data_IF_514413534059
#
_entry.id   IF_514413534059
#
_cell.length_a   1.000
_cell.length_b   1.000
_cell.length_c   1.000
_cell.angle_alpha   90.00
_cell.angle_beta   90.00
_cell.angle_gamma   90.00
#
_symmetry.space_group_name_H-M   'P 1'
#
loop_
_entity.id
_entity.type
_entity.pdbx_description
1 polymer ?
#
# COMPACT_ATOMS: atom_id res chain seq x y z
N UNK A 1 -4.75 -22.30 16.86
CA UNK A 1 -3.71 -21.68 15.49
C UNK A 1 -2.60 -20.64 16.51
N UNK A 2 -2.46 -20.32 17.08
CA UNK A 2 -1.34 -19.70 17.74
C UNK A 2 0.01 -20.57 18.25
N UNK A 3 -0.58 -21.65 18.43
CA UNK A 3 0.75 -22.61 19.45
C UNK A 3 1.48 -23.14 17.55
N UNK A 4 0.63 -23.13 16.47
CA UNK A 4 1.00 -23.74 15.37
C UNK A 4 2.21 -22.99 14.96
N UNK A 5 1.97 -21.78 14.83
CA UNK A 5 2.48 -20.54 14.54
C UNK A 5 3.82 -20.15 15.40
N UNK A 6 3.98 -20.76 16.74
CA UNK A 6 4.65 -20.95 17.68
C UNK A 6 5.88 -22.14 17.01
N UNK A 7 4.82 -23.12 16.66
CA UNK A 7 5.82 -24.26 16.33
C UNK A 7 6.83 -24.23 14.87
N UNK A 8 5.93 -23.56 14.26
CA UNK A 8 6.56 -23.08 12.58
C UNK A 8 7.74 -22.35 12.96
N UNK A 9 8.12 -20.97 13.75
CA UNK A 9 8.79 -20.23 14.20
C UNK A 9 10.15 -20.82 14.90
N UNK A 10 9.78 -21.40 15.68
CA UNK A 10 10.62 -22.75 16.42
C UNK A 10 11.17 -23.52 15.67
N UNK A 11 10.79 -23.84 14.37
CA UNK A 11 10.83 -25.12 13.79
C UNK A 11 10.64 -26.53 14.58
N UNK A 12 9.83 -26.76 14.87
CA UNK A 12 9.28 -27.47 16.08
C UNK A 12 7.62 -28.23 15.74
N UNK A 13 7.70 -29.51 16.14
CA UNK A 13 6.34 -30.08 15.91
C UNK A 13 5.65 -29.64 17.14
N UNK A 14 4.09 -29.88 17.40
CA UNK A 14 3.00 -29.20 18.43
C UNK A 14 3.12 -29.89 19.56
N UNK A 15 3.64 -31.36 19.66
CA UNK A 15 3.99 -32.11 20.68
C UNK A 15 5.26 -31.88 21.14
N UNK A 16 6.36 -31.50 20.18
CA UNK A 16 7.67 -30.96 21.13
C UNK A 16 7.40 -29.70 22.08
N UNK A 17 5.85 -28.87 22.16
CA UNK A 17 6.29 -27.50 22.27
C UNK A 17 5.64 -27.18 23.78
N UNK A 18 5.77 -27.68 24.34
CA UNK A 18 5.53 -27.87 26.00
C UNK A 18 5.88 -26.77 26.89
N UNK A 19 7.42 -26.55 26.48
CA UNK A 19 8.18 -25.61 27.33
C UNK A 19 8.17 -23.64 26.52
N UNK A 20 7.22 -23.47 25.41
CA UNK A 20 7.13 -22.78 24.62
C UNK A 20 5.63 -22.43 24.13
N UNK A 21 4.28 -23.35 24.68
CA UNK A 21 3.29 -22.69 24.90
C UNK A 21 2.41 -22.07 26.18
N UNK A 22 1.70 -21.57 25.48
CA UNK A 22 0.85 -20.62 26.73
C UNK A 22 0.16 -21.26 27.54
N UNK A 23 0.14 -21.35 28.88
CA UNK A 23 -0.10 -22.45 30.07
C UNK A 23 -1.85 -22.46 29.75
N UNK A 24 -2.62 -21.07 28.92
CA UNK A 24 -4.28 -21.04 28.31
C UNK A 24 -4.50 -20.47 27.16
N UNK A 25 -5.99 -21.34 26.94
CA UNK A 25 -6.08 -20.34 25.63
C UNK A 25 -6.67 -18.94 25.64
N UNK A 26 -6.46 -18.40 26.93
CA UNK A 26 -7.10 -17.04 26.98
C UNK A 26 -6.39 -15.63 26.10
N UNK A 27 -5.42 -15.81 25.60
CA UNK A 27 -4.36 -15.01 24.74
C UNK A 27 -5.52 -14.60 23.50
N UNK A 28 -6.66 -14.18 23.41
CA UNK A 28 -7.40 -13.44 22.27
C UNK A 28 -8.13 -12.23 22.61
N UNK A 29 -8.97 -11.06 21.50
CA UNK A 29 -9.09 -10.19 21.73
C UNK A 29 -10.52 -10.89 22.19
N UNK A 30 -11.06 -10.33 23.82
CA UNK A 30 -11.94 -10.58 24.54
C UNK A 30 -12.78 -9.73 24.12
N UNK A 31 -14.37 -9.45 24.39
CA UNK A 31 -15.35 -8.76 24.52
C UNK A 31 -14.96 -8.43 26.27
N UNK A 32 -16.31 -6.65 25.79
CA UNK A 32 -16.13 -6.34 27.48
C UNK A 32 -17.10 -7.00 28.28
N UNK A 33 -18.14 -7.83 27.63
CA UNK A 33 -18.39 -8.69 28.23
C UNK A 33 -18.04 -9.82 29.25
N UNK A 34 -17.10 -10.45 27.93
CA UNK A 34 -16.29 -11.82 28.21
C UNK A 34 -14.68 -10.93 29.41
N UNK A 35 -14.83 -10.19 29.25
CA UNK A 35 -13.63 -9.34 30.70
C UNK A 35 -14.51 -8.97 31.96
N UNK A 36 -15.64 -9.16 31.35
CA UNK A 36 -16.57 -8.87 32.69
C UNK A 36 -17.23 -10.12 33.74
N UNK A 37 -16.81 -11.46 32.97
CA UNK A 37 -17.06 -12.42 33.11
C UNK A 37 -16.05 -13.65 33.95
N UNK A 38 -14.77 -12.70 33.56
CA UNK A 38 -13.95 -13.67 33.41
C UNK A 38 -13.14 -13.29 35.82
N UNK A 39 -12.63 -14.28 36.06
CA UNK A 39 -12.42 -13.75 37.39
C UNK A 39 -10.92 -12.96 37.31
N UNK A 40 -10.91 -11.46 38.07
CA UNK A 40 -11.55 -11.69 39.29
C UNK A 40 -13.23 -10.64 39.81
N UNK A 41 -13.75 -10.58 37.99
CA UNK A 41 -14.81 -10.15 37.66
C UNK A 41 -16.11 -10.61 38.06
N UNK A 42 -15.96 -11.98 38.14
CA UNK A 42 -17.24 -12.83 38.36
C UNK A 42 -17.85 -12.75 39.79
N UNK A 43 -19.41 -12.76 40.10
CA UNK A 43 -19.53 -12.47 41.23
C UNK A 43 -18.37 -13.56 42.28
N UNK A 44 -18.41 -14.40 42.24
CA UNK A 44 -18.18 -15.14 43.46
C UNK A 44 -16.37 -15.01 43.73
N UNK A 45 -15.67 -14.95 42.29
CA UNK A 45 -14.20 -14.21 42.41
C UNK A 45 -13.81 -13.03 43.51
N UNK A 46 -15.10 -11.92 42.93
CA UNK A 46 -14.67 -10.85 43.04
C UNK A 46 -15.27 -10.45 44.83
N UNK A 47 -16.11 -11.40 45.62
CA UNK A 47 -16.55 -11.66 47.00
C UNK A 47 -15.56 -12.06 48.12
N UNK A 48 -14.66 -12.90 47.01
CA UNK A 48 -13.54 -13.54 47.84
C UNK A 48 -11.99 -12.72 47.83
N UNK A 49 -12.33 -11.88 46.58
CA UNK A 49 -11.39 -10.71 46.62
C UNK A 49 -11.37 -9.48 46.21
N UNK A 50 -12.04 -8.66 47.27
CA UNK A 50 -12.74 -7.27 45.95
C UNK A 50 -12.09 -6.50 45.48
N UNK A 51 -10.60 -6.10 46.39
CA UNK A 51 -9.44 -5.23 46.13
C UNK A 51 -9.36 -5.40 44.21
N UNK A 52 -9.05 -6.70 44.25
CA UNK A 52 -8.39 -7.40 42.68
C UNK A 52 -9.58 -6.97 41.87
N UNK A 53 -10.96 -7.61 41.91
CA UNK A 53 -11.91 -6.95 41.10
C UNK A 53 -11.92 -5.65 41.03
N UNK A 54 -11.88 -4.96 41.82
CA UNK A 54 -12.01 -3.04 42.18
C UNK A 54 -10.79 -2.44 41.21
N UNK A 55 -9.50 -3.08 41.19
CA UNK A 55 -8.37 -2.82 40.03
C UNK A 55 -8.68 -3.56 38.87
N UNK A 56 -9.45 -4.58 38.30
CA UNK A 56 -9.81 -4.78 37.26
C UNK A 56 -10.43 -4.13 36.53
N UNK A 57 -11.66 -3.85 37.59
CA UNK A 57 -12.81 -3.17 36.21
C UNK A 57 -12.53 -1.38 36.34
N UNK A 58 -11.42 -0.62 37.38
CA UNK A 58 -10.48 0.65 36.94
C UNK A 58 -9.84 0.65 35.93
N UNK A 59 -8.85 -0.65 35.74
CA UNK A 59 -8.48 -0.85 34.27
C UNK A 59 -8.74 -0.96 33.24
N UNK A 60 -10.13 -1.83 33.29
CA UNK A 60 -10.76 -1.45 32.25
C UNK A 60 -11.02 -0.13 31.38
N UNK A 61 -11.95 0.50 32.94
CA UNK A 61 -12.39 1.96 32.61
C UNK A 61 -11.01 3.13 32.29
N UNK A 62 -9.82 3.20 32.91
CA UNK A 62 -8.73 3.80 32.41
C UNK A 62 -8.19 2.87 31.26
N UNK A 63 -8.57 1.76 30.75
CA UNK A 63 -7.98 1.91 29.42
C UNK A 63 -9.18 2.05 28.32
N UNK A 64 -10.30 2.20 28.21
CA UNK A 64 -11.30 2.92 27.54
C UNK A 64 -11.22 4.15 27.50
N UNK A 65 -10.59 5.37 28.61
CA UNK A 65 -10.22 6.80 28.80
C UNK A 65 -9.11 7.05 28.29
N UNK A 66 -8.26 6.27 28.24
CA UNK A 66 -6.58 6.13 27.46
C UNK A 66 -7.03 6.30 25.56
N UNK A 67 -7.51 5.55 25.70
CA UNK A 67 -7.62 5.04 24.21
C UNK A 67 -8.83 6.44 23.70
N UNK A 68 -9.96 7.05 24.42
CA UNK A 68 -10.51 7.78 23.45
C UNK A 68 -9.85 9.49 23.99
N UNK A 69 -8.66 9.02 24.51
CA UNK A 69 -8.14 10.46 24.54
C UNK A 69 -6.86 10.12 23.20
N UNK A 70 -6.98 8.67 23.00
CA UNK A 70 -5.60 9.05 21.55
C UNK A 70 -6.27 9.86 20.33
N UNK A 71 -5.61 10.61 19.77
CA UNK A 71 -5.92 11.16 18.48
C UNK A 71 -4.65 10.86 17.89
N UNK A 72 -4.33 10.13 16.48
CA UNK A 72 -3.43 10.19 15.58
C UNK A 72 -3.99 10.32 14.58
N UNK A 73 -2.73 10.95 14.06
CA UNK A 73 -3.37 11.42 11.79
C UNK A 73 -1.75 11.34 11.81
N UNK A 74 -1.88 10.52 11.35
CA UNK A 74 -0.39 9.67 10.36
C UNK A 74 -0.36 10.93 8.49
N UNK A 75 -1.40 11.62 8.39
CA UNK A 75 -1.51 12.51 7.00
C UNK A 75 -0.83 11.86 5.85
N UNK A 76 -1.08 10.95 5.58
CA UNK A 76 -0.71 10.26 4.85
C UNK A 76 -0.88 10.93 2.89
N UNK A 77 -2.06 11.65 3.04
CA UNK A 77 -2.56 12.62 1.68
C UNK A 77 -1.26 13.70 1.88
N UNK A 78 -0.44 14.33 2.64
CA UNK A 78 -0.15 15.42 2.12
C UNK A 78 1.79 14.52 1.71
N UNK A 79 1.95 14.22 0.71
CA UNK A 79 3.79 14.05 0.11
C UNK A 79 4.03 15.52 -0.14
N UNK A 80 5.33 15.41 0.62
CA UNK A 80 5.74 16.85 0.03
C UNK A 80 7.43 16.01 -0.52
N UNK A 81 8.20 16.43 -1.65
CA UNK A 81 8.82 16.14 -2.57
C UNK A 81 10.61 16.48 -1.40
N UNK A 82 11.75 15.93 -1.49
CA UNK A 82 12.98 16.57 -0.39
C UNK A 82 13.46 18.02 -0.82
N UNK A 83 12.54 18.50 -1.96
CA UNK A 83 13.30 19.33 -2.25
C UNK A 83 14.64 18.84 -3.51
N UNK A 84 15.07 19.89 -4.42
CA UNK A 84 16.23 19.80 -5.31
C UNK A 84 17.11 20.59 -5.48
N UNK A 85 18.12 20.61 -4.81
CA UNK A 85 19.15 21.77 -5.11
C UNK A 85 19.31 22.65 -6.10
N UNK A 86 19.02 23.88 -6.61
CA UNK A 86 19.27 24.77 -7.94
C UNK A 86 20.05 25.79 -7.76
N UNK A 87 20.75 26.13 -9.00
CA UNK A 87 21.67 27.46 -8.87
C UNK A 87 20.89 28.08 -8.00
N UNK A 88 21.86 29.39 -7.68
CA UNK A 88 21.15 30.99 -7.13
C UNK A 88 20.42 31.76 -8.13
N UNK A 89 19.36 31.67 -7.68
CA UNK A 89 18.31 32.68 -8.57
C UNK A 89 17.46 31.73 -9.66
N UNK A 90 17.49 30.58 -9.55
CA UNK A 90 16.60 29.27 -10.16
C UNK A 90 15.45 29.05 -9.48
N UNK A 91 14.59 28.91 -9.79
CA UNK A 91 13.41 27.78 -9.12
C UNK A 91 13.68 25.96 -9.31
N UNK A 92 13.22 24.81 -8.82
CA UNK A 92 13.28 24.00 -9.52
C UNK A 92 12.23 24.01 -10.74
N UNK A 93 11.40 24.63 -10.90
CA UNK A 93 10.65 24.31 -12.53
C UNK A 93 11.58 25.47 -13.17
N UNK A 94 12.09 26.54 -12.70
CA UNK A 94 12.86 27.18 -14.45
C UNK A 94 13.97 26.11 -14.26
N UNK A 95 14.92 25.92 -13.12
CA UNK A 95 15.93 24.55 -13.43
C UNK A 95 15.53 23.54 -14.60
N UNK A 96 14.31 22.85 -14.70
CA UNK A 96 14.01 21.59 -15.42
C UNK A 96 13.70 22.20 -16.47
N UNK A 97 12.73 22.88 -16.53
CA UNK A 97 12.61 23.72 -17.64
C UNK A 97 14.01 24.24 -19.08
N UNK A 98 14.89 24.77 -18.10
CA UNK A 98 15.99 24.68 -19.03
C UNK A 98 16.86 23.31 -19.66
N UNK A 99 16.94 22.37 -18.55
CA UNK A 99 17.46 21.13 -19.33
C UNK A 99 16.33 20.47 -20.31
N UNK A 100 15.48 20.63 -19.99
CA UNK A 100 14.24 19.97 -21.19
C UNK A 100 14.53 20.57 -22.25
N UNK A 101 15.10 22.07 -22.59
CA UNK A 101 15.09 23.26 -24.00
C UNK A 101 16.22 22.64 -24.21
N UNK A 102 17.16 22.41 -23.72
CA UNK A 102 18.21 21.74 -23.98
C UNK A 102 18.39 20.49 -24.08
N UNK A 103 17.94 19.79 -23.63
CA UNK A 103 18.12 18.02 -24.15
C UNK A 103 17.27 18.09 -25.48
N UNK A 104 15.80 19.20 -25.67
CA UNK A 104 15.23 18.97 -27.02
C UNK A 104 16.30 19.56 -27.78
N UNK A 105 17.26 20.47 -28.03
CA UNK A 105 17.76 20.95 -28.93
C UNK A 105 18.85 20.28 -29.57
N UNK A 106 19.41 19.42 -28.38
CA UNK A 106 20.57 18.06 -28.44
C UNK A 106 19.51 17.14 -29.40
N UNK A 107 18.66 16.27 -29.07
CA UNK A 107 17.79 15.22 -29.76
C UNK A 107 17.14 15.91 -31.09
N UNK A 108 16.61 16.58 -31.09
CA UNK A 108 15.94 17.18 -32.44
C UNK A 108 16.19 17.94 -33.32
N UNK A 109 16.89 18.00 -34.40
CA UNK A 109 17.35 18.20 -35.74
C UNK A 109 16.23 18.23 -37.07
N UNK A 110 14.96 18.91 -37.34
CA UNK A 110 14.99 20.37 -36.73
C UNK A 110 14.05 20.32 -35.82
N UNK A 111 13.99 21.16 -35.02
CA UNK A 111 13.27 21.14 -33.89
C UNK A 111 11.90 21.82 -34.27
N UNK A 112 11.16 20.92 -34.36
CA UNK A 112 9.68 21.29 -35.47
C UNK A 112 8.42 21.92 -34.07
N UNK A 113 7.40 22.16 -34.92
CA UNK A 113 6.24 22.82 -33.98
C UNK A 113 5.68 22.07 -32.98
N UNK A 114 5.32 20.77 -33.45
CA UNK A 114 5.08 19.50 -32.91
C UNK A 114 5.81 19.20 -31.49
N UNK A 115 7.42 19.25 -31.57
CA UNK A 115 8.31 19.12 -30.79
C UNK A 115 7.93 20.27 -29.62
N UNK A 116 8.43 21.41 -29.94
CA UNK A 116 7.84 22.91 -29.83
C UNK A 116 6.71 22.65 -28.59
N UNK A 117 5.43 22.75 -29.33
CA UNK A 117 4.03 22.35 -28.86
C UNK A 117 4.02 21.32 -27.64
N UNK A 118 4.50 19.92 -27.32
CA UNK A 118 4.64 18.73 -26.39
C UNK A 118 4.92 18.99 -25.42
N UNK A 119 6.39 19.75 -25.74
CA UNK A 119 7.51 20.24 -24.18
C UNK A 119 6.74 21.12 -23.63
N UNK A 120 6.05 22.12 -24.31
CA UNK A 120 5.55 23.15 -23.45
C UNK A 120 4.19 22.58 -23.38
N UNK A 121 3.33 21.90 -23.47
CA UNK A 121 2.34 21.60 -22.63
C UNK A 121 2.88 20.92 -21.48
N UNK A 122 3.77 19.96 -21.49
CA UNK A 122 4.30 18.59 -20.36
C UNK A 122 4.76 19.46 -19.61
N UNK A 123 5.27 20.71 -20.03
CA UNK A 123 6.12 21.44 -18.61
C UNK A 123 5.30 22.20 -17.83
N UNK A 124 3.86 22.68 -18.74
CA UNK A 124 3.20 23.56 -17.83
C UNK A 124 2.36 22.61 -16.90
N UNK A 125 2.05 21.12 -17.36
CA UNK A 125 1.25 20.12 -16.69
C UNK A 125 1.78 19.75 -15.57
N UNK A 126 3.26 20.04 -15.54
CA UNK A 126 4.34 19.55 -14.25
C UNK A 126 4.52 21.03 -13.13
N UNK A 127 4.29 22.17 -13.74
CA UNK A 127 4.16 23.36 -13.08
C UNK A 127 3.35 23.11 -11.80
N UNK A 128 2.07 23.00 -12.81
CA UNK A 128 1.03 22.92 -11.74
C UNK A 128 0.87 21.98 -10.95
N UNK A 129 1.19 20.59 -11.42
CA UNK A 129 1.28 19.41 -10.51
C UNK A 129 2.55 19.55 -9.08
N UNK A 130 3.43 20.28 -9.42
CA UNK A 130 4.19 20.74 -8.17
C UNK A 130 5.27 19.89 -8.35
N UNK A 131 5.15 19.14 -9.57
CA UNK A 131 6.23 17.89 -9.98
C UNK A 131 8.17 18.13 -10.03
N UNK A 132 8.00 19.65 -9.83
CA UNK A 132 9.80 20.25 -11.11
C UNK A 132 10.78 19.44 -10.20
N UNK A 133 10.74 19.31 -8.62
CA UNK A 133 11.87 18.25 -8.28
C UNK A 133 11.59 16.70 -8.02
N UNK A 134 10.87 16.05 -8.53
CA UNK A 134 10.35 14.69 -8.71
C UNK A 134 11.32 13.98 -10.18
N UNK A 135 10.87 15.08 -10.79
CA UNK A 135 11.93 15.15 -12.46
C UNK A 135 13.39 15.29 -12.09
N UNK A 136 13.70 16.15 -11.68
CA UNK A 136 15.24 16.72 -11.38
C UNK A 136 15.83 16.57 -10.48
N UNK A 137 15.21 15.15 -9.66
CA UNK A 137 15.99 14.09 -8.83
C UNK A 137 16.17 12.67 -10.02
N UNK A 138 15.10 12.52 -10.87
CA UNK A 138 14.87 11.10 -11.71
C UNK A 138 16.16 12.10 -12.72
N UNK A 139 16.36 12.75 -13.19
CA UNK A 139 17.07 13.36 -13.81
C UNK A 139 19.09 13.46 -13.41
N UNK A 140 19.00 13.41 -12.10
CA UNK A 140 20.09 13.55 -10.78
C UNK A 140 20.91 12.11 -10.81
N UNK A 141 20.03 11.25 -11.04
CA UNK A 141 20.48 10.03 -10.74
C UNK A 141 20.75 8.97 -12.68
N UNK A 142 19.68 9.46 -13.04
CA UNK A 142 20.44 9.28 -14.87
C UNK A 142 21.82 9.86 -15.49
N UNK A 143 21.97 11.42 -14.92
CA UNK A 143 22.91 12.31 -14.88
C UNK A 143 24.12 11.20 -14.00
N UNK A 144 23.93 11.07 -12.84
CA UNK A 144 25.03 10.11 -12.39
C UNK A 144 25.38 9.03 -13.20
N UNK A 145 24.63 7.71 -13.18
CA UNK A 145 24.81 6.75 -14.21
C UNK A 145 25.33 6.76 -15.38
N UNK A 146 25.08 7.86 -16.08
CA UNK A 146 25.59 8.00 -17.22
C UNK A 146 27.29 8.42 -16.87
N UNK A 147 27.91 9.49 -16.13
CA UNK A 147 29.00 9.92 -16.02
C UNK A 147 29.98 8.64 -15.28
N UNK A 148 29.11 7.81 -14.51
CA UNK A 148 29.39 7.22 -14.33
C UNK A 148 29.34 5.14 -15.27
N UNK A 149 29.41 5.55 -16.11
CA UNK A 149 28.70 4.51 -17.19
C UNK A 149 28.56 3.55 -16.63
N UNK A 150 27.50 3.72 -16.32
CA UNK A 150 26.50 2.84 -15.02
C UNK A 150 25.07 2.21 -16.15
N UNK A 151 25.07 1.25 -16.99
CA UNK A 151 23.55 1.17 -18.18
C UNK A 151 22.49 1.34 -16.73
N UNK A 152 21.71 2.37 -17.57
CA UNK A 152 20.38 3.00 -17.13
C UNK A 152 19.39 3.15 -17.73
N UNK A 153 18.07 2.79 -17.61
CA UNK A 153 16.83 3.08 -18.76
C UNK A 153 15.38 2.93 -17.81
N UNK A 154 14.77 3.99 -18.00
CA UNK A 154 13.30 4.40 -17.29
C UNK A 154 12.49 3.45 -17.77
N UNK A 155 11.62 3.00 -17.20
CA UNK A 155 10.21 2.28 -17.63
C UNK A 155 8.63 2.32 -17.28
N UNK A 156 7.90 1.99 -17.46
CA UNK A 156 7.04 1.82 -17.16
C UNK A 156 6.04 3.19 -18.04
N UNK A 157 5.08 4.07 -17.85
CA UNK A 157 4.44 5.10 -17.92
C UNK A 157 5.61 6.49 -18.33
N UNK A 158 6.45 6.46 -17.71
CA UNK A 158 7.36 7.48 -17.84
C UNK A 158 8.28 7.54 -19.17
N UNK A 159 7.80 6.58 -20.09
CA UNK A 159 8.57 6.46 -21.73
C UNK A 159 7.24 7.24 -22.28
N UNK A 160 6.52 7.65 -21.71
CA UNK A 160 5.16 8.77 -22.68
C UNK A 160 5.56 10.05 -23.13
N UNK A 161 6.71 10.34 -21.68
CA UNK A 161 6.66 11.60 -21.84
C UNK A 161 8.56 12.67 -22.86
N UNK A 162 8.05 13.39 -23.53
CA UNK A 162 8.65 14.14 -24.06
C UNK A 162 10.16 14.63 -23.08
N UNK A 163 9.46 14.71 -21.93
CA UNK A 163 10.19 15.41 -20.74
C UNK A 163 11.14 14.40 -20.15
N UNK A 164 10.77 13.34 -20.11
CA UNK A 164 11.47 11.86 -19.93
C UNK A 164 12.42 11.68 -20.99
N UNK A 165 12.50 11.79 -21.98
CA UNK A 165 13.39 11.58 -22.78
C UNK A 165 14.07 12.95 -23.44
N UNK A 166 13.73 13.76 -23.06
CA UNK A 166 14.73 14.44 -23.22
C UNK A 166 15.58 15.04 -22.18
N UNK A 167 15.49 14.95 -21.00
CA UNK A 167 16.62 14.52 -19.68
C UNK A 167 16.54 13.19 -19.67
N UNK A 168 16.79 12.48 -20.66
CA UNK A 168 17.70 10.92 -20.44
C UNK A 168 17.05 10.11 -20.06
N UNK A 169 15.91 10.82 -19.05
CA UNK A 169 15.36 8.81 -18.63
C UNK A 169 14.85 7.56 -19.47
N UNK A 170 14.23 8.29 -20.57
CA UNK A 170 13.22 7.40 -21.12
C UNK A 170 14.63 7.46 -22.21
N UNK A 171 14.43 6.35 -23.58
CA UNK A 171 15.37 6.23 -24.57
C UNK A 171 14.36 6.56 -26.04
N UNK A 172 13.02 6.00 -25.31
CA UNK A 172 11.86 5.97 -26.49
C UNK A 172 11.20 7.42 -26.85
N UNK A 173 11.78 7.91 -28.02
CA UNK A 173 11.06 8.99 -28.74
C UNK A 173 9.44 9.10 -28.50
N UNK A 174 8.96 9.90 -27.93
CA UNK A 174 7.22 9.86 -27.32
C UNK A 174 6.44 9.77 -29.21
N UNK A 175 6.95 11.33 -29.36
CA UNK A 175 6.05 12.04 -30.52
C UNK A 175 5.93 11.29 -32.43
N UNK A 176 6.72 10.27 -32.59
CA UNK A 176 7.47 9.65 -32.96
C UNK A 176 6.32 8.00 -33.08
N UNK A 177 6.50 7.74 -32.18
CA UNK A 177 5.64 6.35 -31.40
C UNK A 177 4.53 6.71 -31.20
N UNK A 178 3.95 7.88 -30.98
CA UNK A 178 2.18 8.42 -30.86
C UNK A 178 2.22 8.14 -29.68
N UNK A 179 2.72 8.53 -28.38
CA UNK A 179 2.80 8.32 -27.04
C UNK A 179 1.95 9.08 -26.20
N UNK A 180 1.19 8.76 -25.50
CA UNK A 180 0.45 9.76 -24.48
C UNK A 180 0.72 9.86 -23.56
N UNK A 181 1.09 11.35 -23.43
CA UNK A 181 1.53 11.46 -21.81
C UNK A 181 0.61 11.81 -20.57
N UNK A 182 -0.59 11.62 -21.01
CA UNK A 182 -1.59 11.53 -20.35
C UNK A 182 -1.81 10.59 -19.30
N UNK A 183 -1.25 9.35 -19.90
CA UNK A 183 -1.16 7.91 -19.65
C UNK A 183 -0.27 8.06 -18.21
N UNK A 184 0.72 8.89 -18.26
CA UNK A 184 1.46 9.49 -17.09
C UNK A 184 1.67 10.43 -16.05
N UNK A 185 1.02 11.42 -16.64
CA UNK A 185 0.42 12.29 -15.57
C UNK A 185 -0.95 12.71 -15.96
N UNK A 186 -1.98 12.10 -15.45
CA UNK A 186 -3.43 12.36 -15.20
C UNK A 186 -3.44 14.28 -14.30
N UNK A 187 -3.93 14.92 -14.99
CA UNK A 187 -4.60 16.04 -14.25
C UNK A 187 -5.84 16.20 -13.57
N UNK A 188 -6.19 14.97 -13.66
CA UNK A 188 -7.73 14.86 -13.21
C UNK A 188 -7.16 13.61 -12.25
N UNK A 189 -6.35 13.05 -11.73
CA UNK A 189 -5.92 12.12 -10.88
C UNK A 189 -4.91 12.86 -9.58
N UNK A 190 -5.67 12.67 -8.31
CA UNK A 190 -4.33 13.05 -7.16
C UNK A 190 -3.39 12.24 -6.79
N UNK A 191 -2.76 11.34 -7.55
CA UNK A 191 -1.64 10.42 -7.55
C UNK A 191 -0.62 10.53 -8.07
N UNK A 192 0.47 10.43 -7.23
CA UNK A 192 1.91 10.56 -8.18
C UNK A 192 2.27 9.73 -8.90
N UNK A 193 2.92 10.59 -9.94
CA UNK A 193 3.49 9.40 -11.06
C UNK A 193 4.85 8.78 -10.66
N UNK A 194 4.75 7.29 -11.09
CA UNK A 194 5.25 6.26 -10.85
C UNK A 194 6.54 6.90 -11.70
N UNK A 195 8.10 6.79 -11.53
CA UNK A 195 8.82 6.55 -12.18
C UNK A 195 10.15 5.46 -11.91
N UNK A 196 9.69 4.49 -12.80
CA UNK A 196 10.87 3.06 -12.49
C UNK A 196 11.89 3.51 -13.08
N UNK A 197 13.41 3.42 -12.65
CA UNK A 197 14.47 3.69 -13.55
C UNK A 197 14.92 2.03 -13.08
N UNK A 198 15.69 1.59 -14.21
CA UNK A 198 16.09 -0.12 -13.99
C UNK A 198 17.57 0.44 -14.06
N UNK A 199 18.68 -0.09 -13.27
CA UNK A 199 20.00 -0.42 -13.20
C UNK A 199 20.68 -1.60 -13.33
N UNK A 200 21.64 -1.34 -14.07
CA UNK A 200 22.82 -2.72 -14.41
C UNK A 200 22.85 -3.42 -12.45
N UNK A 201 21.97 -4.82 -12.21
CA UNK A 201 22.28 -5.31 -11.12
C UNK A 201 23.60 -5.37 -10.25
N UNK A 202 24.54 -5.95 -11.18
CA UNK A 202 25.99 -5.83 -10.81
C UNK A 202 26.47 -4.50 -9.94
N UNK A 203 25.80 -3.05 -10.42
CA UNK A 203 26.31 -1.68 -10.34
C UNK A 203 25.07 -0.90 -9.68
N UNK A 204 24.08 -1.76 -9.38
CA UNK A 204 22.95 -0.89 -8.29
C UNK A 204 23.40 0.14 -7.45
N UNK A 205 23.95 -1.18 -6.58
CA UNK A 205 24.93 -0.54 -5.46
C UNK A 205 25.25 0.86 -5.58
N UNK A 206 26.14 1.15 -6.21
CA UNK A 206 27.06 2.97 -6.48
C UNK A 206 26.20 3.51 -6.63
N UNK A 207 24.71 3.95 -7.40
CA UNK A 207 23.63 4.52 -7.17
C UNK A 207 22.79 4.69 -5.65
N UNK A 208 22.64 3.74 -5.52
CA UNK A 208 22.04 3.66 -4.06
C UNK A 208 23.23 4.16 -3.29
N UNK A 209 24.40 3.81 -3.10
CA UNK A 209 25.39 5.21 -2.04
C UNK A 209 25.48 6.61 -2.26
N UNK A 210 25.23 6.64 -3.84
CA UNK A 210 25.31 7.59 -4.36
C UNK A 210 24.31 8.59 -3.93
N UNK A 211 22.93 8.27 -3.73
CA UNK A 211 21.92 8.73 -3.07
C UNK A 211 22.14 9.18 -1.54
N UNK A 212 22.25 8.23 -0.68
CA UNK A 212 22.24 8.31 0.25
C UNK A 212 23.56 10.09 0.65
N UNK A 213 24.72 9.84 -0.31
CA UNK A 213 25.53 10.73 -0.20
C UNK A 213 25.10 12.00 -0.76
N UNK A 214 24.14 12.15 -1.29
CA UNK A 214 23.60 13.24 -2.34
C UNK A 214 22.39 13.64 -1.27
N UNK A 215 22.08 13.09 -1.00
CA UNK A 215 20.41 13.59 0.08
C UNK A 215 20.90 13.16 1.67
N UNK A 216 21.33 12.71 1.52
CA UNK A 216 21.17 12.30 3.81
C UNK A 216 20.79 10.97 3.57
N UNK A 217 21.53 10.32 4.70
CA UNK A 217 20.90 9.08 5.45
C UNK A 217 19.76 9.03 6.30
N UNK A 218 19.27 10.56 6.77
CA UNK A 218 18.17 10.96 7.59
C UNK A 218 17.34 11.42 7.09
N UNK A 219 17.24 11.00 5.39
CA UNK A 219 16.67 11.25 4.07
C UNK A 219 16.55 10.40 3.25
N UNK A 220 16.91 9.10 3.48
CA UNK A 220 17.25 8.00 2.34
C UNK A 220 16.63 6.85 3.15
N UNK A 221 16.18 5.79 2.52
CA UNK A 221 15.81 4.22 2.91
C UNK A 221 15.21 3.87 1.96
N UNK A 222 15.71 2.69 2.11
CA UNK A 222 15.37 1.09 1.31
C UNK A 222 13.91 0.69 1.97
N UNK A 223 12.94 0.61 0.79
CA UNK A 223 11.72 -0.13 1.56
C UNK A 223 11.95 -1.39 1.08
N UNK A 224 11.08 -1.98 2.30
CA UNK A 224 11.24 -3.46 2.58
C UNK A 224 10.36 -4.14 2.19
N UNK A 225 10.48 -5.54 1.65
CA UNK A 225 9.56 -6.12 1.19
C UNK A 225 9.22 -7.63 2.20
N UNK A 226 7.96 -7.60 1.87
CA UNK A 226 7.40 -8.14 3.17
C UNK A 226 6.75 -9.32 2.71
N UNK A 227 7.34 -10.46 2.59
CA UNK A 227 7.60 -11.72 2.21
C UNK A 227 6.23 -12.48 3.31
N UNK A 228 5.69 -13.23 2.44
CA UNK A 228 4.22 -13.68 3.18
C UNK A 228 4.52 -15.38 2.49
N UNK A 229 3.57 -15.90 3.53
CA UNK A 229 3.37 -17.38 2.68
C UNK A 229 2.32 -17.67 1.55
N UNK A 230 2.36 -17.81 0.52
CA UNK A 230 1.52 -18.80 -0.53
C UNK A 230 1.10 -19.31 0.05
N UNK A 231 -0.01 -20.26 -0.53
CA UNK A 231 -0.87 -21.40 -0.75
C UNK A 231 -0.17 -22.71 -0.22
N UNK A 232 0.94 -23.05 -0.80
CA UNK A 232 1.92 -23.94 -0.98
C UNK A 232 3.02 -24.38 0.52
N UNK A 233 2.98 -22.75 0.20
CA UNK A 233 4.29 -22.67 1.66
C UNK A 233 3.71 -22.87 2.47
N UNK A 234 2.56 -22.52 3.38
CA UNK A 234 1.52 -22.30 4.21
C UNK A 234 1.37 -24.03 4.35
N UNK A 235 0.96 -24.16 3.69
CA UNK A 235 0.44 -26.23 3.88
C UNK A 235 1.46 -26.83 4.21
N UNK A 236 2.62 -26.30 3.48
CA UNK A 236 3.78 -27.17 4.31
C UNK A 236 4.07 -26.69 5.59
N UNK A 237 4.15 -25.65 5.92
CA UNK A 237 4.50 -25.41 7.27
C UNK A 237 3.72 -25.77 8.63
N UNK A 238 2.60 -25.80 7.90
CA UNK A 238 1.52 -26.28 9.02
C UNK A 238 1.70 -27.55 9.09
N UNK A 239 1.91 -28.33 7.67
CA UNK A 239 1.87 -29.47 8.19
C UNK A 239 2.77 -30.29 8.98
N UNK A 240 3.85 -29.51 8.25
CA UNK A 240 5.45 -30.46 9.59
C UNK A 240 4.74 -29.77 11.11
N UNK A 241 4.23 -28.56 11.52
CA UNK A 241 3.67 -28.59 12.59
C UNK A 241 3.67 -28.51 13.38
N UNK A 242 1.81 -29.22 12.71
CA UNK A 242 0.92 -31.14 13.15
C UNK A 242 1.91 -31.81 13.12
N UNK A 243 2.81 -32.47 13.09
CA UNK A 243 3.64 -33.27 12.59
C UNK A 243 3.84 -34.24 11.74
N UNK A 244 2.81 -33.87 10.79
CA UNK A 244 2.67 -34.83 9.73
C UNK A 244 3.88 -35.06 8.95
N UNK A 245 4.43 -36.27 8.18
CA UNK A 245 5.23 -36.79 7.46
C UNK A 245 5.53 -36.10 6.08
N UNK A 246 6.75 -35.17 6.06
CA UNK A 246 7.17 -34.65 4.64
C UNK A 246 6.55 -35.13 3.03
N UNK A 247 7.02 -36.95 3.09
CA UNK A 247 6.35 -36.99 1.68
C UNK A 247 4.47 -36.82 1.57
N UNK A 248 3.98 -36.89 2.89
CA UNK A 248 2.23 -36.52 2.44
C UNK A 248 2.00 -35.53 2.45
N UNK A 249 2.76 -34.45 3.02
CA UNK A 249 2.39 -33.05 2.94
C UNK A 249 2.79 -32.43 1.78
N UNK A 250 3.75 -32.60 0.91
CA UNK A 250 4.68 -32.38 -0.38
C UNK A 250 3.49 -33.10 -0.95
N UNK A 251 2.94 -34.00 -1.07
CA UNK A 251 1.42 -34.35 -1.75
C UNK A 251 0.73 -33.30 -2.26
N UNK A 252 0.19 -32.94 -0.29
CA UNK A 252 -1.26 -32.10 -0.51
C UNK A 252 -1.22 -30.72 -0.88
N UNK A 253 0.13 -30.40 -0.17
CA UNK A 253 0.94 -28.93 -1.45
C UNK A 253 1.07 -29.07 -3.11
N UNK A 254 1.23 -29.92 -3.38
CA UNK A 254 1.62 -30.19 -4.71
C UNK A 254 0.06 -30.26 -5.32
N UNK A 255 -0.91 -30.96 -5.10
CA UNK A 255 -2.27 -30.97 -5.16
C UNK A 255 -3.11 -29.65 -5.65
N UNK A 256 -2.13 -28.52 -4.79
CA UNK A 256 -3.05 -26.97 -4.93
C UNK A 256 -2.66 -26.19 -6.00
N UNK A 257 -3.24 -26.32 -7.41
CA UNK A 257 -3.27 -25.30 -8.17
C UNK A 257 -3.14 -24.32 -7.97
N UNK A 258 -3.84 -23.33 -6.97
CA UNK A 258 -3.90 -21.84 -6.87
C UNK A 258 -2.49 -21.37 -5.93
N UNK A 259 -2.11 -20.19 -6.51
CA UNK A 259 -1.30 -19.34 -5.33
C UNK A 259 -1.85 -18.51 -4.16
N UNK A 260 -2.86 -18.58 -4.19
CA UNK A 260 -3.59 -17.88 -3.07
C UNK A 260 -4.10 -18.50 -2.06
N UNK A 261 -3.34 -18.59 -0.97
CA UNK A 261 -3.94 -18.89 0.14
C UNK A 261 -5.39 -19.51 0.55
N UNK A 262 -6.38 -18.31 0.26
CA UNK A 262 -8.09 -18.83 0.53
C UNK A 262 -8.45 -19.25 -0.86
N UNK A 263 -7.92 -19.48 -1.45
CA UNK A 263 -8.09 -20.70 -2.33
C UNK A 263 -8.58 -22.07 -2.18
N UNK A 264 -7.40 -22.45 -0.83
CA UNK A 264 -6.83 -23.72 -0.72
C UNK A 264 -7.91 -24.74 -0.21
N UNK A 265 -9.02 -24.43 0.14
CA UNK A 265 -10.27 -25.19 0.45
C UNK A 265 -10.60 -25.76 -0.43
N UNK A 266 -11.17 -24.96 -1.67
CA UNK A 266 -11.85 -24.82 -2.71
C UNK A 266 -11.06 -25.81 -3.63
N UNK A 267 -9.75 -25.76 -4.07
CA UNK A 267 -8.77 -26.79 -4.32
C UNK A 267 -8.67 -28.06 -4.21
N UNK A 268 -8.97 -27.94 -2.54
CA UNK A 268 -9.14 -29.12 -1.89
C UNK A 268 -10.00 -30.06 -2.28
N UNK A 269 -11.18 -29.30 -1.94
CA UNK A 269 -12.39 -29.94 -2.41
C UNK A 269 -12.71 -30.88 -3.87
N UNK A 270 -12.35 -29.55 -5.17
CA UNK A 270 -12.28 -30.14 -6.15
C UNK A 270 -11.73 -31.61 -6.94
N UNK A 271 -10.16 -32.01 -5.82
CA UNK A 271 -9.39 -32.59 -6.04
C UNK A 271 -10.20 -34.59 -6.19
N UNK A 272 -11.06 -34.29 -5.65
CA UNK A 272 -11.77 -35.45 -5.44
C UNK A 272 -11.84 -36.15 -4.05
N UNK A 273 -10.23 -36.19 -3.77
CA UNK A 273 -9.37 -36.91 -2.33
C UNK A 273 -9.28 -36.24 -1.14
N UNK A 274 -9.62 -34.69 -1.36
CA UNK A 274 -10.01 -34.39 -0.30
C UNK A 274 -10.93 -34.17 0.66
N UNK A 275 -11.88 -33.73 -0.43
CA UNK A 275 -13.29 -33.40 0.00
C UNK A 275 -14.26 -34.00 1.48
N UNK A 276 -13.51 -35.38 1.88
CA UNK A 276 -14.28 -35.91 2.91
C UNK A 276 -13.50 -35.35 3.91
N UNK A 277 -12.22 -34.80 3.83
CA UNK A 277 -11.22 -34.26 5.43
C UNK A 277 -11.87 -32.98 5.64
N UNK A 278 -12.90 -32.39 4.91
CA UNK A 278 -13.63 -31.04 5.25
C UNK A 278 -15.48 -31.25 6.07
N UNK A 279 -15.34 -32.60 5.75
CA UNK A 279 -16.58 -32.98 6.45
C UNK A 279 -16.46 -32.72 8.07
N UNK A 280 -17.48 -32.19 8.72
CA UNK A 280 -17.14 -32.37 10.34
C UNK A 280 -17.94 -33.63 10.33
N UNK A 281 -17.63 -34.36 11.27
CA UNK A 281 -18.21 -35.40 12.05
C UNK A 281 -19.40 -34.96 12.31
N UNK A 282 -20.45 -36.02 12.13
CA UNK A 282 -22.11 -35.65 11.93
C UNK A 282 -23.17 -34.58 11.17
N UNK A 283 -22.52 -33.80 10.23
CA UNK A 283 -22.66 -33.01 8.90
C UNK A 283 -23.08 -33.89 7.90
N UNK A 284 -24.00 -34.56 7.55
CA UNK A 284 -24.87 -35.32 6.17
C UNK A 284 -24.03 -34.08 5.24
N UNK A 285 -23.94 -34.68 4.01
CA UNK A 285 -23.72 -34.10 2.65
C UNK A 285 -24.44 -32.36 2.75
N UNK A 286 -23.39 -31.69 2.56
CA UNK A 286 -24.03 -30.27 2.66
C UNK A 286 -25.46 -30.14 2.21
N UNK A 287 -25.98 -29.11 2.58
CA UNK A 287 -27.31 -29.30 2.01
C UNK A 287 -27.05 -28.14 0.64
N UNK A 288 -25.87 -27.79 0.22
CA UNK A 288 -25.70 -27.23 -1.32
C UNK A 288 -25.38 -28.25 -2.01
N UNK A 289 -25.07 -29.72 -1.78
CA UNK A 289 -24.74 -30.78 -2.19
C UNK A 289 -26.13 -31.75 -2.62
N UNK A 290 -26.60 -31.66 -1.87
CA UNK A 290 -28.17 -32.14 -1.78
C UNK A 290 -29.47 -31.44 -2.61
N UNK A 291 -28.40 -29.51 -2.98
CA UNK A 291 -29.80 -28.94 -3.77
C UNK A 291 -28.84 -28.94 -4.98
N UNK A 292 -27.46 -29.37 -5.45
CA UNK A 292 -26.85 -29.37 -6.73
C UNK A 292 -27.43 -30.63 -7.05
N UNK A 293 -27.69 -31.45 -6.16
CA UNK A 293 -27.93 -32.80 -7.27
C UNK A 293 -29.48 -32.78 -7.33
N UNK A 294 -30.56 -32.12 -6.41
CA UNK A 294 -31.37 -32.42 -6.90
C UNK A 294 -32.16 -31.36 -7.99
N UNK A 295 -30.91 -30.40 -7.93
CA UNK A 295 -30.95 -29.42 -9.46
C UNK A 295 -30.91 -29.94 -10.71
N UNK A 296 -29.50 -31.05 -10.45
CA UNK A 296 -29.21 -31.78 -11.70
C UNK A 296 -30.14 -32.93 -12.02
N UNK A 297 -31.20 -33.72 -11.16
CA UNK A 297 -32.23 -34.34 -11.48
C UNK A 297 -33.62 -33.96 -12.12
N UNK A 298 -33.26 -32.46 -12.21
CA UNK A 298 -34.14 -31.24 -12.49
C UNK A 298 -33.93 -30.59 -13.76
N UNK A 299 -32.73 -30.58 -14.10
CA UNK A 299 -32.02 -30.51 -15.40
C UNK A 299 -31.78 -28.89 -15.57
N UNK A 300 -31.72 -28.31 -14.29
CA UNK A 300 -31.58 -26.54 -14.18
C UNK A 300 -30.22 -26.54 -14.02
N UNK A 301 -29.40 -27.14 -13.29
CA UNK A 301 -27.83 -27.26 -14.41
C UNK A 301 -27.23 -28.53 -15.06
N UNK A 302 -26.13 -27.81 -16.05
CA UNK A 302 -25.64 -28.95 -16.69
C UNK A 302 -24.44 -30.05 -15.66
N UNK A 303 -23.95 -31.09 -16.68
CA UNK A 303 -22.74 -32.01 -15.81
C UNK A 303 -21.89 -31.30 -15.46
N UNK A 304 -21.37 -29.99 -14.78
CA UNK A 304 -20.25 -29.07 -14.76
C UNK A 304 -20.95 -27.58 -13.80
N UNK A 305 -22.09 -28.12 -13.55
CA UNK A 305 -22.99 -27.19 -12.45
C UNK A 305 -23.40 -26.02 -12.60
N UNK A 306 -23.31 -26.00 -14.06
CA UNK A 306 -23.41 -24.05 -14.54
C UNK A 306 -25.26 -24.29 -14.81
N UNK A 307 -26.10 -22.98 -14.37
CA UNK A 307 -27.63 -22.74 -14.53
C UNK A 307 -27.53 -23.33 -15.68
N UNK A 308 -28.68 -23.88 -16.42
CA UNK A 308 -29.06 -24.19 -17.91
C UNK A 308 -29.88 -23.07 -18.47
N UNK A 309 -30.05 -22.09 -18.04
CA UNK A 309 -31.11 -21.04 -18.22
C UNK A 309 -30.45 -19.43 -18.10
N UNK A 310 -30.15 -18.56 -19.14
CA UNK A 310 -29.97 -17.04 -19.09
C UNK A 310 -31.47 -16.26 -18.05
N UNK A 311 -31.22 -16.70 -16.45
CA UNK A 311 -31.79 -15.49 -16.03
C UNK A 311 -30.87 -14.47 -15.44
N UNK A 312 -31.58 -13.33 -15.81
CA UNK A 312 -31.12 -12.12 -15.32
C UNK A 312 -30.91 -11.95 -13.77
N UNK A 313 -29.64 -11.78 -13.60
CA UNK A 313 -29.84 -11.69 -11.99
C UNK A 313 -29.73 -9.92 -11.93
N UNK A 314 -30.70 -9.44 -11.47
CA UNK A 314 -30.63 -7.72 -10.99
C UNK A 314 -29.85 -7.96 -9.65
N UNK A 315 -29.47 -6.81 -9.75
CA UNK A 315 -28.82 -6.14 -8.47
C UNK A 315 -27.32 -5.93 -8.09
N UNK A 316 -26.98 -5.23 -9.12
CA UNK A 316 -25.51 -3.92 -9.11
C UNK A 316 -25.78 -2.68 -10.46
N UNK A 317 -26.62 -1.91 -10.22
CA UNK A 317 -26.37 -0.44 -11.15
C UNK A 317 -25.12 -0.30 -11.14
N UNK A 318 -24.68 -0.19 -12.35
CA UNK A 318 -23.21 0.67 -12.37
C UNK A 318 -23.13 2.69 -11.72
N UNK A 319 -22.54 2.89 -11.23
CA UNK A 319 -22.31 4.33 -11.05
C UNK A 319 -22.75 5.53 -12.12
N UNK A 320 -23.08 5.10 -13.12
CA UNK A 320 -23.61 6.31 -14.14
C UNK A 320 -24.93 6.20 -14.31
N UNK A 321 -25.76 5.36 -13.58
CA UNK A 321 -26.98 5.56 -13.29
C UNK A 321 -27.75 5.77 -11.79
N UNK A 322 -26.70 6.27 -10.85
CA UNK A 322 -27.90 6.83 -9.70
C UNK A 322 -28.31 8.14 -10.29
N UNK A 323 -29.40 8.44 -9.49
CA UNK A 323 -30.06 9.43 -9.67
C UNK A 323 -28.88 10.67 -8.82
N UNK A 324 -28.89 11.95 -8.96
CA UNK A 324 -28.30 12.86 -8.89
C UNK A 324 -28.69 12.89 -6.90
N UNK A 325 -27.56 13.33 -6.22
CA UNK A 325 -27.88 13.63 -5.03
C UNK A 325 -28.39 15.03 -4.53
N UNK A 326 -29.58 15.12 -3.96
CA UNK A 326 -29.47 16.24 -3.42
C UNK A 326 -28.52 17.12 -3.28
N UNK A 327 -28.54 18.60 -3.54
CA UNK A 327 -27.91 19.65 -2.86
C UNK A 327 -28.31 20.11 -1.65
N UNK A 328 -27.16 19.92 -0.68
CA UNK A 328 -27.63 20.16 0.54
C UNK A 328 -27.42 21.71 0.93
N UNK A 329 -28.27 22.84 0.81
CA UNK A 329 -28.15 24.08 0.87
C UNK A 329 -27.12 24.65 2.36
N UNK A 330 -27.36 23.95 3.47
CA UNK A 330 -26.73 24.46 4.46
C UNK A 330 -25.30 23.49 5.01
N UNK A 331 -24.71 22.68 4.00
CA UNK A 331 -23.23 22.15 3.49
C UNK A 331 -22.44 23.55 4.33
N UNK A 332 -21.52 22.95 5.51
CA UNK A 332 -20.60 24.25 5.58
C UNK A 332 -19.80 24.24 4.38
N UNK A 333 -19.47 25.27 3.84
CA UNK A 333 -18.66 25.98 2.72
C UNK A 333 -17.51 26.26 3.39
N UNK A 334 -16.06 25.12 2.41
CA UNK A 334 -14.90 25.61 2.73
C UNK A 334 -14.46 27.33 2.39
N UNK A 335 -14.10 28.10 3.98
CA UNK A 335 -13.37 29.16 3.75
C UNK A 335 -14.62 30.43 3.98
N UNK A 336 -15.75 30.07 4.79
CA UNK A 336 -16.35 31.30 5.01
C UNK A 336 -15.97 32.33 5.55
N UNK A 337 -14.66 32.50 6.33
CA UNK A 337 -13.85 33.86 6.76
C UNK A 337 -12.92 34.20 6.62
N UNK A 338 -12.61 34.10 5.06
CA UNK A 338 -11.70 34.85 4.63
C UNK A 338 -12.36 36.15 3.45
N UNK A 339 -13.78 36.63 4.24
CA UNK A 339 -14.31 37.86 3.81
C UNK A 339 -14.69 38.73 4.56
N UNK A 340 -14.23 39.03 5.92
CA UNK A 340 -14.18 40.54 6.65
C UNK A 340 -12.91 40.48 7.39
N UNK A 341 -11.70 41.01 7.30
CA UNK A 341 -10.95 41.83 8.01
C UNK A 341 -11.71 43.14 8.43
N UNK A 342 -11.58 43.31 9.89
CA UNK A 342 -11.50 44.98 10.48
C UNK A 342 -11.22 44.83 12.33
N UNK A 343 -10.35 45.76 12.61
CA UNK A 343 -10.35 46.46 14.15
C UNK A 343 -10.09 45.43 14.99
N UNK A 344 -8.64 46.10 15.70
CA UNK A 344 -8.44 46.11 17.03
C UNK A 344 -8.32 45.50 18.25
N UNK A 345 -7.19 44.24 18.94
CA UNK A 345 -7.12 45.02 19.93
C UNK A 345 -5.23 44.74 19.97
N UNK A 346 -4.71 45.49 19.57
CA UNK A 346 -3.53 45.98 20.40
C UNK A 346 -3.12 46.11 21.83
N UNK A 347 -3.01 45.23 22.14
CA UNK A 347 -1.91 45.54 24.01
C UNK A 347 -1.35 44.02 24.50
N UNK A 348 -0.49 44.23 24.50
CA UNK A 348 0.59 43.51 25.38
C UNK A 348 2.23 43.14 24.50
N UNK A 349 2.72 44.04 24.25
CA UNK A 349 4.15 44.24 24.05
C UNK A 349 5.31 44.56 25.25
N UNK A 350 6.26 43.70 25.03
CA UNK A 350 8.03 43.90 25.72
C UNK A 350 8.15 42.39 26.66
N UNK A 351 9.31 41.99 26.13
CA UNK A 351 10.34 42.75 25.48
C UNK A 351 12.02 41.32 25.11
N UNK A 352 12.43 42.24 24.07
CA UNK A 352 13.90 41.34 24.24
C UNK A 352 14.03 40.26 22.68
N UNK A 353 14.70 40.94 22.07
CA UNK A 353 15.49 39.60 21.26
C UNK A 353 17.34 40.10 21.34
N UNK A 354 17.78 39.42 20.68
CA UNK A 354 18.08 38.39 19.48
C UNK A 354 18.84 37.60 19.36
N UNK A 355 19.23 36.65 18.61
CA UNK A 355 19.90 35.53 17.69
C UNK A 355 20.16 34.50 17.16
N UNK A 356 20.14 33.94 16.13
CA UNK A 356 20.35 32.96 15.42
C UNK A 356 19.72 31.84 14.50
N UNK A 357 20.48 32.47 13.03
CA UNK A 357 20.31 31.83 11.87
C UNK A 357 19.46 30.71 11.36
N UNK A 358 18.27 30.52 10.93
CA UNK A 358 17.32 29.39 9.82
C UNK A 358 18.44 28.65 9.31
N UNK A 359 17.97 27.23 9.30
CA UNK A 359 17.86 25.98 9.20
C UNK A 359 16.77 25.59 8.08
N UNK A 360 16.85 25.65 7.14
CA UNK A 360 16.32 25.26 6.06
C UNK A 360 15.56 23.49 5.97
N UNK A 361 14.57 23.07 6.44
CA UNK A 361 13.81 21.92 6.64
C UNK A 361 14.06 21.44 4.91
N UNK A 362 14.76 20.31 4.75
CA UNK A 362 14.50 19.24 3.95
C UNK A 362 14.41 18.20 4.80
N UNK A 363 13.96 16.96 3.76
CA UNK A 363 13.09 15.26 4.34
C UNK A 363 13.39 14.03 3.20
N UNK A 364 13.57 13.18 3.83
CA UNK A 364 13.16 11.81 2.89
C UNK A 364 12.94 11.50 1.56
N UNK A 365 13.77 11.30 0.56
CA UNK A 365 13.60 10.17 -0.43
C UNK A 365 13.42 8.85 -0.41
N UNK A 366 12.14 8.08 -0.63
CA UNK A 366 12.43 6.92 -0.85
C UNK A 366 12.88 6.04 -2.31
N UNK A 367 13.32 5.28 -2.35
CA UNK A 367 13.41 4.30 -3.47
C UNK A 367 12.98 2.77 -3.32
N UNK A 368 12.68 2.49 -4.31
CA UNK A 368 11.67 1.44 -4.59
C UNK A 368 12.88 0.04 -5.09
#
# INVERSE_FOLDING_TARGET
>A
MHDVLTAIRHGRTLDTLADLRTPSGEHYLKSAEELARLPPADPVAAEQDPRTARAWAEGIRSAGELAAGCSVNLGFEQYRFPGFPVPRGETPFSYLSELCWSGARARYHPLTSAVVNRLAHELDVIERAGLAEFFLICWDLMRFAKEQRIPAQGRGSATSSIVSYTLGISRVEPIVHNLLFERFINPGRTTYPDVDIDFSSERREEVIQYVYERYGADHTGMVCNLVTYRARSAVREIGYALGFPRPLVDRVAKALETYDSVMVRRDLEAEGGFAQFFQRPGEGLPAEAEAAAAAEALGLVDGMGQLNTRMPLVGKVPPWRQPPQPEDPNAPRPFGWLRNMDGDDAARLGDEAPGGAAAGQSRPILLS
#
